data_IF_609192070198
#
_entry.id   IF_609192070198
#
_cell.length_a   1.000
_cell.length_b   1.000
_cell.length_c   1.000
_cell.angle_alpha   90.00
_cell.angle_beta   90.00
_cell.angle_gamma   90.00
#
_symmetry.space_group_name_H-M   'P 1'
#
loop_
_entity.id
_entity.type
_entity.pdbx_description
1 polymer ?
#
# COMPACT_ATOMS: atom_id res chain seq x y z
N UNK A 1 -1.71 0.22 -2.26
CA UNK A 1 -0.57 -0.41 -2.21
C UNK A 1 -0.60 -1.70 -2.05
N UNK A 2 -1.72 -2.41 -1.62
CA UNK A 2 -1.80 -3.79 -1.58
C UNK A 2 -2.21 -4.40 -3.03
N UNK A 3 -3.16 -3.76 -3.88
CA UNK A 3 -3.43 -3.57 -4.62
C UNK A 3 -2.12 -4.18 -5.82
N UNK A 4 -1.00 -3.54 -5.76
CA UNK A 4 0.06 -3.59 -6.75
C UNK A 4 0.88 -4.96 -6.00
N UNK A 5 1.18 -5.05 -5.20
CA UNK A 5 0.89 -6.08 -4.38
C UNK A 5 0.57 -8.21 -4.80
N UNK A 6 -1.04 -8.01 -4.72
CA UNK A 6 -1.94 -8.79 -4.86
C UNK A 6 -2.09 -9.16 -6.16
N UNK A 7 -1.76 -7.78 -7.17
CA UNK A 7 -1.43 -7.60 -8.85
C UNK A 7 -0.86 -8.94 -9.64
N UNK A 8 0.57 -8.34 -8.08
CA UNK A 8 1.93 -8.92 -8.64
C UNK A 8 2.10 -10.55 -8.28
N UNK A 9 1.25 -11.03 -7.10
CA UNK A 9 1.02 -12.78 -6.68
C UNK A 9 -0.11 -13.25 -7.74
N UNK A 10 -1.27 -12.61 -8.10
CA UNK A 10 -1.74 -13.00 -9.12
C UNK A 10 -0.90 -13.06 -10.46
N UNK A 11 0.42 -12.41 -10.69
CA UNK A 11 0.68 -12.76 -12.18
C UNK A 11 2.00 -13.71 -11.84
N UNK A 12 2.05 -14.11 -10.74
CA UNK A 12 2.98 -15.21 -10.01
C UNK A 12 1.93 -16.48 -10.45
N UNK A 13 0.94 -16.83 -10.54
CA UNK A 13 0.01 -17.99 -10.79
C UNK A 13 -0.18 -17.82 -12.26
N UNK A 14 -0.26 -17.09 -13.14
CA UNK A 14 -0.27 -16.21 -14.31
C UNK A 14 0.76 -16.87 -15.24
N UNK A 15 2.12 -16.49 -14.58
CA UNK A 15 2.99 -16.94 -15.56
C UNK A 15 3.43 -18.72 -14.90
N UNK A 16 2.68 -19.47 -14.21
CA UNK A 16 2.98 -21.15 -13.97
C UNK A 16 2.09 -21.57 -15.14
N UNK A 17 1.16 -20.81 -16.25
CA UNK A 17 0.43 -21.23 -16.75
C UNK A 17 1.32 -22.20 -18.07
N UNK A 18 2.81 -21.44 -17.79
CA UNK A 18 3.98 -21.90 -19.02
C UNK A 18 4.26 -23.64 -18.61
N UNK A 19 4.56 -23.60 -17.35
CA UNK A 19 5.04 -24.84 -16.61
C UNK A 19 3.70 -25.85 -16.64
N UNK A 20 2.78 -25.54 -16.24
CA UNK A 20 1.66 -26.07 -16.27
C UNK A 20 -0.35 -25.81 -16.34
N UNK A 21 0.23 -25.89 -18.25
CA UNK A 21 -1.19 -25.57 -19.12
C UNK A 21 -2.35 -25.91 -18.57
N UNK A 22 -2.10 -27.36 -18.30
CA UNK A 22 -3.51 -28.29 -18.22
C UNK A 22 -4.46 -27.56 -16.91
N UNK A 23 -3.59 -27.28 -15.59
CA UNK A 23 -3.85 -26.96 -14.76
C UNK A 23 -4.43 -25.41 -14.26
N UNK A 24 -3.63 -24.64 -15.09
CA UNK A 24 -3.42 -23.41 -14.85
C UNK A 24 -3.85 -22.62 -15.81
N UNK A 25 -4.36 -23.12 -16.75
CA UNK A 25 -5.16 -22.36 -17.97
C UNK A 25 -6.09 -21.04 -17.72
N UNK A 26 -7.31 -21.83 -17.45
CA UNK A 26 -8.37 -21.59 -17.18
C UNK A 26 -8.56 -20.46 -15.38
N UNK A 27 -7.76 -20.65 -14.48
CA UNK A 27 -7.16 -19.97 -13.35
C UNK A 27 -6.60 -18.71 -13.74
N UNK A 28 -5.21 -19.10 -14.70
CA UNK A 28 -4.65 -17.89 -15.62
C UNK A 28 -5.79 -17.27 -16.18
N UNK A 29 -6.41 -17.25 -17.04
CA UNK A 29 -7.41 -16.36 -17.71
C UNK A 29 -8.58 -16.03 -17.04
N UNK A 30 -8.79 -16.45 -15.85
CA UNK A 30 -9.44 -15.92 -14.90
C UNK A 30 -9.17 -14.57 -13.94
N UNK A 31 -7.68 -15.04 -13.48
CA UNK A 31 -6.99 -14.19 -12.52
C UNK A 31 -5.73 -13.05 -13.30
N UNK A 32 -5.96 -13.10 -14.88
CA UNK A 32 -5.06 -12.21 -15.79
C UNK A 32 -5.95 -10.75 -15.91
N UNK A 33 -6.97 -10.64 -15.77
CA UNK A 33 -7.32 -9.19 -15.90
C UNK A 33 -7.60 -8.67 -14.52
N UNK A 34 -7.88 -9.20 -13.55
CA UNK A 34 -7.38 -8.87 -12.15
C UNK A 34 -6.64 -8.04 -11.82
N UNK A 35 -5.66 -9.09 -12.01
CA UNK A 35 -3.95 -8.62 -12.29
C UNK A 35 -3.44 -7.64 -13.04
N UNK A 36 -4.03 -7.60 -14.29
CA UNK A 36 -3.53 -6.15 -15.08
C UNK A 36 -4.60 -4.96 -13.94
N UNK A 37 -5.56 -5.01 -14.36
CA UNK A 37 -6.20 -4.07 -13.16
C UNK A 37 -5.02 -3.77 -12.06
N UNK A 38 -4.90 -4.37 -11.21
CA UNK A 38 -4.35 -4.27 -9.83
C UNK A 38 -3.03 -3.61 -9.92
N UNK A 39 -2.14 -4.00 -10.81
CA UNK A 39 -0.79 -3.82 -11.01
C UNK A 39 -1.57 -2.44 -11.79
N UNK A 40 -1.72 -1.94 -12.44
CA UNK A 40 -1.31 -0.77 -13.22
C UNK A 40 -2.54 0.11 -12.30
N UNK A 41 -3.12 -0.08 -11.55
CA UNK A 41 -4.14 0.54 -9.99
C UNK A 41 -2.72 1.01 -9.29
N UNK A 42 -2.29 0.27 -8.86
CA UNK A 42 -0.83 0.34 -8.13
C UNK A 42 0.53 1.10 -8.34
N UNK A 43 0.83 0.73 -9.65
CA UNK A 43 1.73 2.09 -10.14
C UNK A 43 1.03 3.53 -10.41
N UNK A 44 -0.19 3.37 -11.20
CA UNK A 44 -0.64 4.91 -10.84
C UNK A 44 -0.57 5.65 -9.71
N UNK A 45 -0.97 4.91 -8.29
CA UNK A 45 -0.90 5.05 -6.85
C UNK A 45 0.64 5.65 -6.93
N UNK A 46 1.37 5.07 -7.29
CA UNK A 46 2.62 5.40 -7.14
C UNK A 46 3.29 6.53 -7.99
N UNK A 47 2.58 6.97 -9.07
CA UNK A 47 2.85 7.73 -10.17
C UNK A 47 3.33 9.45 -9.59
N UNK A 48 2.80 9.88 -8.73
CA UNK A 48 2.99 11.54 -7.97
C UNK A 48 4.53 11.17 -7.39
N UNK A 49 4.82 10.15 -6.71
CA UNK A 49 6.58 9.84 -6.34
C UNK A 49 6.94 9.52 -7.50
N UNK A 50 7.38 8.77 -8.42
CA UNK A 50 8.22 8.62 -10.01
C UNK A 50 8.25 9.81 -10.79
N UNK A 51 7.53 10.68 -10.80
CA UNK A 51 7.10 11.75 -11.99
C UNK A 51 6.78 11.48 -13.21
N UNK A 52 7.29 11.75 -14.09
CA UNK A 52 7.24 11.38 -15.73
C UNK A 52 6.89 9.94 -15.62
N UNK A 53 7.94 9.62 -15.41
CA UNK A 53 7.94 7.71 -15.31
C UNK A 53 7.05 7.47 -14.51
N UNK A 54 6.32 7.59 -13.99
CA UNK A 54 4.79 6.78 -13.65
C UNK A 54 3.80 7.09 -14.59
N UNK A 55 3.97 7.97 -15.94
CA UNK A 55 2.85 7.51 -16.70
C UNK A 55 3.11 5.71 -17.34
N UNK A 56 4.10 5.65 -17.81
CA UNK A 56 4.32 4.23 -17.77
C UNK A 56 3.05 3.05 -17.19
N UNK A 57 2.59 3.19 -16.35
CA UNK A 57 1.34 2.33 -15.67
C UNK A 57 0.50 2.11 -16.87
N UNK A 58 0.08 3.68 -17.62
CA UNK A 58 -0.85 3.35 -18.83
C UNK A 58 -0.76 2.31 -19.99
N UNK A 59 0.71 2.25 -20.44
CA UNK A 59 0.91 0.94 -20.95
C UNK A 59 0.81 -0.39 -20.49
N UNK A 60 1.04 -0.93 -19.52
CA UNK A 60 0.44 -1.54 -18.45
C UNK A 60 -1.19 -2.23 -18.66
N UNK A 61 -1.79 -1.29 -18.60
CA UNK A 61 -3.43 -1.08 -18.68
C UNK A 61 -3.65 -1.62 -20.00
N UNK A 62 -3.44 -0.79 -20.95
CA UNK A 62 -3.97 -0.52 -22.51
C UNK A 62 -3.15 -1.92 -23.37
N UNK A 63 -2.16 -2.27 -23.34
CA UNK A 63 -1.39 -3.20 -24.01
C UNK A 63 -1.64 -5.15 -23.21
N UNK A 64 -2.00 -4.78 -21.49
CA UNK A 64 -2.44 -5.88 -21.06
C UNK A 64 -3.31 -6.02 -21.63
N UNK A 65 -4.65 -5.38 -21.14
CA UNK A 65 -5.94 -5.72 -21.70
C UNK A 65 -6.21 -6.23 -23.24
N UNK A 66 -5.49 -5.14 -23.97
CA UNK A 66 -4.84 -5.96 -25.55
C UNK A 66 -4.65 -7.03 -25.63
N UNK A 67 -3.63 -7.27 -25.07
CA UNK A 67 -3.08 -9.35 -24.77
C UNK A 67 -4.23 -10.13 -24.69
N UNK A 68 -5.04 -9.64 -23.45
CA UNK A 68 -5.75 -10.16 -22.72
C UNK A 68 -7.17 -10.55 -24.11
N UNK A 69 -7.72 -9.51 -24.56
CA UNK A 69 -8.93 -9.36 -25.59
C UNK A 69 -8.41 -10.45 -27.28
N UNK A 70 -7.05 -10.42 -27.19
CA UNK A 70 -6.57 -11.12 -28.28
C UNK A 70 -6.33 -12.94 -28.00
N UNK A 71 -6.08 -12.79 -26.61
CA UNK A 71 -6.03 -14.61 -26.30
C UNK A 71 -7.20 -14.71 -26.43
N UNK A 72 -8.55 -13.76 -26.18
CA UNK A 72 -9.73 -14.92 -26.01
C UNK A 72 -10.49 -14.62 -27.50
N UNK A 73 -10.02 -13.77 -28.30
CA UNK A 73 -10.22 -13.99 -29.72
C UNK A 73 -9.49 -14.56 -30.25
N UNK A 74 -8.04 -14.91 -30.03
CA UNK A 74 -7.75 -16.29 -30.64
C UNK A 74 -8.70 -17.61 -30.13
N UNK A 75 -8.63 -17.75 -28.88
CA UNK A 75 -9.62 -19.11 -27.97
C UNK A 75 -10.79 -19.14 -28.47
N UNK A 76 -11.60 -18.27 -29.20
CA UNK A 76 -13.00 -17.69 -29.62
C UNK A 76 -12.92 -18.40 -31.29
N UNK A 77 -11.06 -18.67 -31.86
CA UNK A 77 -10.98 -18.69 -33.49
C UNK A 77 -12.01 -17.88 -34.33
N UNK A 78 -11.90 -16.36 -33.61
CA UNK A 78 -12.54 -15.23 -34.49
C UNK A 78 -11.15 -14.75 -35.32
N UNK A 79 -9.71 -14.73 -34.66
CA UNK A 79 -8.31 -14.04 -35.69
C UNK A 79 -7.40 -14.90 -35.15
N UNK A 80 -7.26 -15.53 -36.56
CA UNK A 80 -5.81 -16.29 -36.48
C UNK A 80 -4.61 -16.03 -35.85
N UNK A 81 -4.16 -14.21 -36.27
CA UNK A 81 -2.91 -14.37 -35.65
C UNK A 81 -2.85 -13.63 -34.15
N UNK A 82 -3.80 -13.48 -33.28
CA UNK A 82 -4.25 -13.72 -32.00
C UNK A 82 -3.38 -13.97 -31.24
N UNK A 83 -2.71 -14.34 -31.20
CA UNK A 83 -0.88 -14.69 -30.56
C UNK A 83 -0.22 -13.93 -30.66
N UNK A 84 0.21 -13.62 -31.39
CA UNK A 84 1.34 -12.78 -32.35
C UNK A 84 0.96 -11.56 -31.99
N UNK A 85 -0.05 -10.65 -31.66
CA UNK A 85 -0.84 -9.85 -31.38
C UNK A 85 -0.85 -9.65 -29.61
N UNK A 86 -1.10 -10.96 -29.43
CA UNK A 86 -0.61 -11.03 -27.92
C UNK A 86 0.53 -10.84 -27.06
N UNK A 87 1.61 -11.53 -27.97
CA UNK A 87 2.77 -11.56 -27.72
C UNK A 87 3.79 -10.10 -27.94
N UNK A 88 3.31 -9.52 -28.91
CA UNK A 88 3.77 -7.90 -29.37
C UNK A 88 3.43 -7.18 -27.67
N UNK A 89 1.75 -6.93 -27.77
CA UNK A 89 1.32 -6.65 -26.76
C UNK A 89 1.77 -7.14 -25.29
N UNK A 90 2.49 -8.03 -24.81
CA UNK A 90 2.48 -8.31 -23.75
C UNK A 90 4.02 -8.24 -23.36
N UNK A 91 5.03 -8.60 -24.72
CA UNK A 91 6.53 -7.87 -24.51
C UNK A 91 6.53 -6.65 -24.51
N UNK A 92 6.05 -5.93 -24.83
CA UNK A 92 5.49 -4.42 -24.80
C UNK A 92 5.28 -3.99 -24.02
N UNK A 93 4.52 -4.41 -23.36
CA UNK A 93 4.27 -3.70 -21.83
C UNK A 93 4.76 -3.88 -20.52
N UNK A 94 5.82 -5.40 -20.71
CA UNK A 94 6.84 -6.15 -19.80
C UNK A 94 8.16 -5.02 -19.66
N UNK A 95 8.35 -4.65 -21.31
CA UNK A 95 9.35 -3.91 -21.36
C UNK A 95 9.33 -2.42 -20.55
N UNK A 96 7.91 -2.22 -20.86
CA UNK A 96 7.31 -0.64 -19.57
C UNK A 96 7.27 -0.53 -18.36
N UNK A 97 7.53 -2.27 -17.54
CA UNK A 97 6.97 -2.51 -16.28
C UNK A 97 8.08 -2.32 -15.63
N UNK A 98 9.48 -3.27 -16.84
CA UNK A 98 10.70 -3.18 -16.10
C UNK A 98 11.32 -1.77 -16.06
N UNK A 99 10.95 -0.81 -17.08
CA UNK A 99 11.60 0.61 -16.45
C UNK A 99 11.16 1.26 -14.91
N UNK A 100 9.51 0.83 -14.96
CA UNK A 100 9.00 1.11 -13.60
C UNK A 100 9.27 0.67 -12.44
N UNK A 101 10.05 -1.16 -12.49
CA UNK A 101 10.68 -1.61 -11.56
C UNK A 101 12.31 -0.66 -11.33
N UNK A 102 13.00 -0.39 -12.20
CA UNK A 102 14.59 0.47 -12.32
C UNK A 102 13.98 1.72 -11.59
N UNK A 103 12.96 2.62 -11.88
CA UNK A 103 12.77 3.71 -11.49
C UNK A 103 12.20 3.46 -9.77
N UNK A 104 11.39 2.58 -9.79
CA UNK A 104 11.16 2.62 -8.12
C UNK A 104 11.91 2.09 -7.78
N UNK A 105 13.07 1.33 -7.92
CA UNK A 105 14.33 1.10 -7.33
C UNK A 105 15.28 1.89 -6.63
N UNK A 106 15.14 3.08 -7.67
CA UNK A 106 16.47 3.85 -7.39
C UNK A 106 15.48 4.88 -6.28
N UNK A 107 14.11 4.95 -6.55
CA UNK A 107 12.97 6.32 -5.88
C UNK A 107 12.84 5.75 -4.57
N UNK A 108 12.94 4.37 -4.08
CA UNK A 108 12.16 3.83 -2.91
C UNK A 108 13.52 3.61 -2.26
N UNK A 109 14.78 3.64 -2.92
CA UNK A 109 15.88 2.83 -2.27
C UNK A 109 15.63 1.23 -2.08
N UNK A 110 14.76 0.35 -3.04
CA UNK A 110 14.55 -0.58 -2.82
C UNK A 110 15.33 -1.41 -3.32
N UNK A 111 16.71 -2.15 -3.47
CA UNK A 111 17.74 -2.59 -4.29
C UNK A 111 17.21 -4.17 -4.48
N UNK A 112 16.70 -4.70 -3.99
CA UNK A 112 15.81 -5.91 -4.58
C UNK A 112 14.92 -6.05 -6.16
N UNK A 113 14.47 -4.83 -5.90
CA UNK A 113 13.81 -4.44 -7.79
C UNK A 113 14.36 -4.22 -8.22
N UNK A 114 16.06 -4.05 -8.26
CA UNK A 114 16.72 -3.86 -9.87
C UNK A 114 16.73 -5.74 -10.32
N UNK A 115 16.37 -6.37 -9.30
CA UNK A 115 16.80 -7.67 -9.90
C UNK A 115 15.23 -7.95 -10.62
N UNK A 116 14.25 -7.50 -10.70
CA UNK A 116 13.05 -7.50 -11.20
C UNK A 116 12.96 -7.53 -12.75
N UNK A 117 13.33 -7.04 -13.46
CA UNK A 117 13.62 -7.08 -15.06
C UNK A 117 14.21 -8.45 -15.67
N UNK A 118 14.92 -9.41 -14.99
CA UNK A 118 14.97 -10.37 -15.14
C UNK A 118 13.41 -11.03 -15.88
N UNK A 119 12.28 -10.76 -15.43
CA UNK A 119 11.25 -11.24 -16.30
C UNK A 119 11.45 -11.04 -17.74
N UNK A 120 12.04 -9.77 -18.97
CA UNK A 120 12.38 -9.82 -19.33
C UNK A 120 13.51 -11.00 -20.36
N UNK A 121 13.78 -12.13 -19.93
CA UNK A 121 14.79 -12.73 -20.25
C UNK A 121 13.43 -13.61 -20.16
N UNK A 122 12.33 -14.35 -19.33
CA UNK A 122 11.60 -15.28 -19.50
C UNK A 122 10.73 -14.77 -20.76
N UNK A 123 10.28 -13.50 -20.67
CA UNK A 123 9.68 -13.24 -21.89
C UNK A 123 10.50 -13.01 -23.42
N UNK A 124 11.57 -12.69 -23.61
CA UNK A 124 12.24 -13.28 -24.42
C UNK A 124 12.31 -14.65 -25.57
N UNK A 125 12.44 -15.45 -23.99
CA UNK A 125 12.53 -17.23 -24.28
C UNK A 125 10.78 -17.56 -24.71
N UNK A 126 9.89 -17.25 -24.49
CA UNK A 126 8.65 -17.65 -24.46
C UNK A 126 8.54 -16.73 -25.91
N UNK A 127 8.78 -15.68 -26.19
CA UNK A 127 8.50 -15.37 -27.31
C UNK A 127 9.39 -16.36 -28.46
N UNK A 128 10.61 -16.38 -28.44
CA UNK A 128 11.48 -16.98 -29.25
C UNK A 128 10.98 -18.46 -29.57
N UNK A 129 10.16 -19.11 -28.22
CA UNK A 129 9.05 -20.18 -28.86
C UNK A 129 8.17 -19.83 -29.50
N UNK A 130 7.47 -18.99 -29.45
CA UNK A 130 6.64 -19.08 -29.82
C UNK A 130 6.33 -18.93 -31.62
N UNK A 131 7.63 -17.68 -31.91
CA UNK A 131 8.08 -16.81 -33.34
C UNK A 131 8.85 -18.51 -33.95
N UNK A 132 9.85 -19.06 -33.54
CA UNK A 132 10.38 -20.29 -34.32
C UNK A 132 9.45 -21.29 -34.85
N UNK A 133 9.59 -21.28 -36.34
CA UNK A 133 8.67 -22.64 -36.57
C UNK A 133 8.78 -23.89 -36.16
N UNK A 134 8.34 -24.57 -36.13
CA UNK A 134 8.02 -26.47 -35.37
C UNK A 134 9.44 -26.85 -36.06
N UNK A 135 9.65 -27.08 -37.13
CA UNK A 135 11.07 -27.39 -38.01
C UNK A 135 12.69 -27.27 -37.19
N UNK A 136 12.33 -26.08 -36.15
CA UNK A 136 14.01 -26.27 -35.73
C UNK A 136 14.05 -26.48 -34.20
N UNK A 137 12.88 -27.48 -33.59
CA UNK A 137 12.70 -27.62 -32.43
C UNK A 137 12.62 -29.18 -32.06
N UNK A 138 12.68 -29.93 -33.18
CA UNK A 138 12.86 -31.35 -33.50
C UNK A 138 13.81 -31.71 -33.75
N UNK A 139 15.19 -31.98 -32.88
CA UNK A 139 15.84 -33.16 -33.18
C UNK A 139 14.93 -34.57 -32.34
N UNK A 140 14.73 -35.47 -33.12
CA UNK A 140 12.98 -36.02 -32.42
C UNK A 140 13.98 -37.48 -31.98
N UNK A 141 14.34 -37.02 -30.93
CA UNK A 141 14.80 -38.08 -29.80
C UNK A 141 13.74 -37.49 -28.62
N UNK A 142 12.95 -38.46 -28.32
CA UNK A 142 12.48 -38.63 -27.14
C UNK A 142 10.97 -37.84 -27.02
N UNK A 143 9.76 -38.35 -27.47
CA UNK A 143 8.39 -37.74 -27.48
C UNK A 143 8.19 -37.12 -25.86
N UNK A 144 9.33 -36.14 -25.40
CA UNK A 144 8.80 -35.31 -24.01
C UNK A 144 8.02 -34.55 -24.31
N UNK A 145 6.50 -33.78 -24.07
CA UNK A 145 5.92 -32.97 -23.84
C UNK A 145 6.68 -31.79 -24.20
N UNK A 146 6.24 -31.01 -25.05
CA UNK A 146 6.85 -29.46 -25.21
C UNK A 146 6.65 -28.18 -23.38
N UNK A 147 6.13 -28.99 -22.56
CA UNK A 147 5.37 -28.73 -21.33
C UNK A 147 7.17 -28.75 -20.50
N UNK A 148 7.74 -29.79 -21.32
CA UNK A 148 8.85 -30.64 -20.10
C UNK A 148 10.42 -29.72 -20.72
N UNK A 149 10.31 -28.59 -21.71
CA UNK A 149 11.46 -28.18 -22.13
C UNK A 149 12.23 -27.58 -21.00
N UNK A 150 13.32 -27.45 -20.82
CA UNK A 150 14.13 -27.15 -19.72
C UNK A 150 14.23 -24.98 -19.81
N UNK A 151 13.74 -24.77 -21.49
CA UNK A 151 13.67 -23.51 -21.66
C UNK A 151 12.53 -23.23 -21.24
N UNK A 152 11.38 -23.78 -21.27
CA UNK A 152 9.68 -23.28 -20.41
C UNK A 152 10.30 -23.41 -18.98
N UNK A 153 10.80 -24.01 -18.57
CA UNK A 153 11.05 -24.04 -16.52
C UNK A 153 11.85 -22.80 -16.04
N UNK A 154 13.09 -22.40 -17.45
CA UNK A 154 13.63 -21.49 -16.76
C UNK A 154 12.55 -20.03 -17.22
N UNK A 155 12.26 -19.93 -18.27
CA UNK A 155 11.56 -18.57 -18.58
C UNK A 155 10.20 -18.51 -17.71
N UNK A 156 9.09 -19.69 -17.22
CA UNK A 156 8.59 -19.67 -16.31
C UNK A 156 9.19 -19.27 -14.64
N UNK A 157 10.20 -19.95 -14.67
CA UNK A 157 11.19 -19.79 -13.26
C UNK A 157 11.85 -17.82 -13.06
N UNK A 158 12.15 -17.91 -14.19
CA UNK A 158 12.39 -15.87 -14.14
C UNK A 158 11.11 -14.97 -13.92
N UNK A 159 10.07 -15.46 -14.94
CA UNK A 159 8.95 -14.62 -14.53
C UNK A 159 8.37 -14.34 -13.29
N UNK A 160 8.14 -15.86 -12.61
CA UNK A 160 7.82 -16.05 -11.37
C UNK A 160 8.69 -15.46 -10.47
N UNK A 161 9.88 -15.63 -10.50
CA UNK A 161 10.65 -14.95 -9.52
C UNK A 161 10.68 -13.26 -9.81
N UNK A 162 10.71 -12.44 -11.10
CA UNK A 162 10.17 -11.78 -10.91
C UNK A 162 9.04 -10.77 -10.36
N UNK A 163 7.96 -11.78 -10.42
CA UNK A 163 7.03 -11.10 -10.08
C UNK A 163 6.52 -11.18 -8.82
N UNK A 164 7.59 -12.32 -7.83
CA UNK A 164 7.20 -12.70 -6.84
C UNK A 164 7.99 -11.68 -5.56
N UNK A 165 9.24 -10.98 -6.12
CA UNK A 165 10.20 -9.89 -5.77
C UNK A 165 9.42 -8.66 -5.79
N UNK A 166 8.71 -8.65 -6.77
CA UNK A 166 8.36 -7.27 -6.62
C UNK A 166 6.57 -7.45 -5.70
N UNK A 167 6.32 -8.07 -5.71
CA UNK A 167 4.98 -8.59 -4.67
C UNK A 167 5.58 -8.49 -3.34
N UNK A 168 6.46 -8.80 -2.54
CA UNK A 168 7.00 -8.25 -1.33
C UNK A 168 7.33 -7.10 -1.50
N UNK A 169 8.26 -6.88 -2.19
CA UNK A 169 8.86 -5.25 -2.32
C UNK A 169 7.52 -4.06 -2.14
N UNK A 170 6.51 -4.31 -3.20
CA UNK A 170 5.50 -3.47 -2.79
C UNK A 170 4.81 -3.72 -1.42
N UNK A 171 4.51 -4.42 -0.62
CA UNK A 171 4.35 -4.31 0.58
C UNK A 171 5.00 -3.49 1.51
N UNK A 172 6.05 -3.36 1.53
CA UNK A 172 7.18 -2.53 1.85
C UNK A 172 7.48 -0.83 1.40
N UNK A 173 6.26 -0.44 -0.05
CA UNK A 173 6.08 1.02 -0.04
C UNK A 173 5.00 1.39 0.97
N UNK A 174 4.93 0.78 1.86
CA UNK A 174 3.59 1.55 2.47
C UNK A 174 4.29 1.69 3.80
N UNK A 175 5.56 1.32 4.17
CA UNK A 175 6.32 1.20 5.93
C UNK A 175 7.46 2.49 5.58
N UNK A 176 7.39 2.64 4.43
CA UNK A 176 8.05 4.92 4.63
C UNK A 176 6.93 5.87 4.96
N UNK A 177 5.81 6.14 5.94
CA UNK A 177 6.08 7.38 5.98
C UNK A 177 7.31 7.96 5.86
N UNK A 178 7.45 9.06 4.85
CA UNK A 178 7.88 10.06 4.59
C UNK A 178 6.95 10.77 3.30
N UNK A 179 6.65 12.19 3.70
CA UNK A 179 7.50 13.39 4.75
C UNK A 179 6.13 14.14 5.22
N UNK A 180 5.79 14.70 6.19
CA UNK A 180 5.62 16.01 6.76
C UNK A 180 7.24 16.39 7.39
N UNK A 181 8.08 15.98 7.43
CA UNK A 181 9.35 16.82 7.73
C UNK A 181 10.01 17.00 6.84
N UNK A 182 9.74 17.34 5.76
CA UNK A 182 10.58 17.77 4.44
C UNK A 182 10.15 19.91 4.12
N UNK A 183 8.85 19.95 4.85
CA UNK A 183 8.47 21.69 4.73
C UNK A 183 8.84 22.42 6.01
N UNK A 184 9.18 21.35 7.02
CA UNK A 184 9.77 22.33 8.40
C UNK A 184 11.21 23.04 8.41
N UNK A 185 11.97 21.96 7.70
CA UNK A 185 13.07 22.38 7.61
C UNK A 185 13.76 24.13 6.18
N UNK A 186 12.70 23.85 5.76
CA UNK A 186 12.79 25.43 5.15
C UNK A 186 12.19 26.62 5.20
N UNK A 187 12.10 26.67 6.75
CA UNK A 187 11.65 27.41 7.24
C UNK A 187 12.76 27.82 9.09
N UNK A 188 13.73 28.46 8.17
CA UNK A 188 14.99 29.10 9.43
C UNK A 188 14.33 29.19 10.55
N UNK A 189 13.82 28.80 11.77
CA UNK A 189 13.86 29.32 13.28
C UNK A 189 15.00 28.56 13.84
N UNK A 190 16.32 29.49 14.01
CA UNK A 190 16.94 29.34 15.16
C UNK A 190 16.48 29.18 16.25
N UNK A 191 16.42 27.90 16.94
CA UNK A 191 16.28 27.58 18.40
C UNK A 191 16.74 28.05 19.10
N UNK A 192 16.26 29.20 20.12
CA UNK A 192 16.78 29.81 21.03
C UNK A 192 17.16 29.21 22.42
N UNK A 193 18.80 28.90 22.81
CA UNK A 193 18.85 28.46 24.06
C UNK A 193 17.88 28.43 25.53
N UNK A 194 17.36 27.91 25.77
CA UNK A 194 16.46 27.96 27.11
C UNK A 194 17.41 28.75 27.84
N UNK A 195 17.27 29.95 28.58
CA UNK A 195 17.60 30.77 29.23
C UNK A 195 16.79 29.99 30.87
N UNK A 196 17.58 29.55 31.70
CA UNK A 196 17.75 28.97 33.05
C UNK A 196 17.05 30.36 33.83
N UNK A 197 15.81 30.79 33.79
CA UNK A 197 15.60 31.43 35.34
C UNK A 197 15.19 30.58 36.23
N UNK A 198 15.79 30.40 37.40
CA UNK A 198 15.31 29.93 38.82
C UNK A 198 14.33 30.82 39.29
N UNK A 199 13.11 30.20 39.73
CA UNK A 199 12.53 30.81 40.97
C UNK A 199 11.83 29.72 41.20
N UNK A 200 11.34 29.88 42.76
CA UNK A 200 11.21 28.65 43.71
C UNK A 200 9.54 29.31 44.05
N UNK A 201 8.83 28.07 44.71
CA UNK A 201 7.70 28.47 45.05
C UNK A 201 7.24 27.23 45.43
N UNK A 202 7.77 26.30 46.50
CA UNK A 202 7.04 26.34 48.07
C UNK A 202 6.71 25.07 47.68
N UNK A 203 6.17 23.86 48.35
CA UNK A 203 5.40 23.02 48.49
C UNK A 203 4.23 23.36 49.79
N UNK A 204 3.15 22.79 49.79
CA UNK A 204 2.51 22.37 50.73
C UNK A 204 1.77 20.46 50.73
N UNK A 205 1.98 20.57 52.00
CA UNK A 205 1.80 18.79 52.52
C UNK A 205 0.18 18.77 52.62
N UNK A 206 -0.07 17.47 52.22
CA UNK A 206 -0.36 16.27 52.83
C UNK A 206 -2.52 16.64 53.27
N UNK A 207 -3.42 16.09 52.90
CA UNK A 207 -4.55 15.61 53.48
C UNK A 207 -4.95 14.49 52.56
N UNK A 208 -5.63 13.40 53.57
CA UNK A 208 -5.91 11.92 53.23
C UNK A 208 -7.55 11.98 52.34
N UNK A 209 -7.67 11.05 51.69
CA UNK A 209 -9.29 10.10 51.20
C UNK A 209 -10.40 10.91 51.75
N UNK A 210 -11.55 10.46 50.39
CA UNK A 210 -12.22 9.96 50.26
C UNK A 210 -13.60 9.55 49.00
N UNK A 211 -13.50 8.54 48.25
CA UNK A 211 -14.85 9.12 47.27
C UNK A 211 -16.76 9.18 48.05
N UNK A 212 -17.25 9.59 47.03
CA UNK A 212 -17.69 8.80 46.06
C UNK A 212 -18.39 10.09 45.26
N UNK A 213 -19.22 9.80 43.63
CA UNK A 213 -20.46 10.13 43.01
C UNK A 213 -20.17 9.48 41.72
N UNK A 214 -21.16 8.76 41.65
CA UNK A 214 -21.71 8.05 40.84
C UNK A 214 -22.86 8.74 40.03
N UNK A 215 -22.39 9.23 38.58
CA UNK A 215 -23.54 9.61 37.62
C UNK A 215 -23.85 8.60 36.96
N UNK A 216 -24.49 7.72 36.81
CA UNK A 216 -25.70 6.51 36.01
C UNK A 216 -26.46 7.33 34.98
N UNK A 217 -25.99 7.55 33.88
CA UNK A 217 -27.05 7.93 32.58
C UNK A 217 -27.06 6.92 32.07
N UNK A 218 -27.94 5.97 32.49
CA UNK A 218 -28.86 4.60 31.31
C UNK A 218 -29.21 5.06 30.30
N UNK A 219 -28.23 4.81 29.39
CA UNK A 219 -28.12 4.18 27.83
C UNK A 219 -28.00 3.06 27.60
N UNK A 220 -29.21 2.15 26.82
CA UNK A 220 -29.18 1.08 26.32
C UNK A 220 -28.06 0.88 25.38
N UNK A 221 -27.04 -0.11 25.46
CA UNK A 221 -26.20 -0.75 24.42
C UNK A 221 -25.37 -1.66 25.67
N UNK A 222 -23.88 -2.48 25.07
CA UNK A 222 -23.30 -2.56 25.88
C UNK A 222 -22.50 -1.72 26.55
N UNK A 223 -22.08 -1.39 27.80
CA UNK A 223 -21.28 -0.47 28.96
C UNK A 223 -19.77 -0.93 28.14
N UNK A 224 -19.27 0.02 26.89
CA UNK A 224 -18.13 0.33 27.16
C UNK A 224 -17.75 1.24 27.84
N UNK A 225 -16.54 0.38 28.53
CA UNK A 225 -16.05 1.60 30.00
C UNK A 225 -14.84 1.88 29.24
N UNK A 226 -14.72 3.31 29.40
CA UNK A 226 -13.67 4.14 28.78
C UNK A 226 -12.98 4.65 30.01
N UNK A 227 -11.81 3.44 30.34
CA UNK A 227 -10.77 4.02 31.57
C UNK A 227 -9.79 5.72 31.10
N UNK A 228 -9.67 6.47 31.84
CA UNK A 228 -8.24 7.48 31.38
C UNK A 228 -7.20 6.52 32.38
N UNK A 229 -6.27 6.37 31.47
CA UNK A 229 -4.61 6.12 31.57
C UNK A 229 -4.30 7.70 32.10
N UNK A 230 -4.41 8.30 30.89
CA UNK A 230 -3.13 9.68 31.47
C UNK A 230 -4.58 10.67 30.95
N UNK A 231 -4.40 11.94 31.59
CA UNK A 231 -4.84 13.08 31.03
C UNK A 231 -4.28 14.54 30.73
N UNK A 232 -4.89 14.82 29.39
CA UNK A 232 -3.71 16.03 29.44
C UNK A 232 -4.88 17.43 29.44
N UNK A 233 -3.88 18.20 29.53
CA UNK A 233 -4.83 20.25 30.08
C UNK A 233 -4.58 20.42 28.53
N UNK A 234 -4.27 20.27 27.58
CA UNK A 234 -4.31 20.98 26.45
C UNK A 234 -4.67 19.98 25.54
N UNK A 235 -5.19 20.84 24.01
CA UNK A 235 -5.97 20.61 22.55
C UNK A 235 -5.20 21.15 21.76
N UNK A 236 -4.49 20.29 20.68
CA UNK A 236 -4.47 21.01 19.14
C UNK A 236 -5.52 21.37 18.14
N UNK A 237 -5.31 22.58 17.72
CA UNK A 237 -6.19 22.62 16.86
C UNK A 237 -5.95 22.02 15.75
N UNK A 238 -6.92 21.51 14.98
CA UNK A 238 -6.95 20.43 13.79
C UNK A 238 -6.93 21.52 12.46
N UNK A 239 -6.61 22.37 12.56
CA UNK A 239 -6.55 23.54 11.20
C UNK A 239 -5.43 24.65 11.46
N UNK A 240 -4.54 24.70 12.12
CA UNK A 240 -3.63 25.71 12.25
C UNK A 240 -2.67 24.98 13.58
N UNK A 241 -2.98 23.75 14.06
CA UNK A 241 -1.49 23.50 15.15
C UNK A 241 -1.33 24.00 16.59
N UNK A 242 -2.13 25.63 16.76
CA UNK A 242 -2.41 26.20 17.79
C UNK A 242 -2.99 25.32 19.02
N UNK A 243 -1.99 25.84 20.39
CA UNK A 243 -2.44 24.85 21.24
C UNK A 243 -3.62 25.86 21.88
N UNK A 244 -4.58 25.13 22.75
CA UNK A 244 -5.37 25.60 23.69
C UNK A 244 -5.99 24.49 24.36
N UNK A 245 -6.22 25.01 25.87
CA UNK A 245 -6.39 24.43 26.91
C UNK A 245 -7.73 23.80 26.93
N UNK A 246 -7.54 22.32 27.17
CA UNK A 246 -8.69 21.92 27.60
C UNK A 246 -10.35 22.25 27.64
N UNK A 247 -11.34 22.23 26.92
CA UNK A 247 -12.50 23.14 27.60
C UNK A 247 -13.19 24.07 26.80
N UNK A 248 -12.10 24.57 25.94
CA UNK A 248 -12.08 25.89 25.34
C UNK A 248 -13.02 25.30 23.80
N UNK A 249 -13.80 26.50 23.00
CA UNK A 249 -15.00 26.07 22.30
C UNK A 249 -14.23 26.56 20.84
N UNK A 250 -13.47 27.48 20.91
CA UNK A 250 -12.74 28.31 19.35
C UNK A 250 -11.36 27.98 19.71
N UNK A 251 -10.20 27.74 18.77
CA UNK A 251 -8.85 28.11 18.54
C UNK A 251 -9.01 29.91 18.11
N UNK A 252 -7.27 29.93 19.27
CA UNK A 252 -7.40 30.87 19.41
C UNK A 252 -6.83 32.06 17.98
N UNK A 253 -5.81 30.89 17.37
CA UNK A 253 -5.24 31.41 16.45
C UNK A 253 -5.74 31.34 15.15
N UNK A 254 -6.68 30.76 14.36
CA UNK A 254 -7.83 30.59 13.44
C UNK A 254 -8.93 30.51 13.60
N UNK A 255 -9.50 30.97 14.77
CA UNK A 255 -11.27 30.92 15.14
C UNK A 255 -11.86 29.60 14.64
N UNK A 256 -11.31 28.42 13.99
CA UNK A 256 -11.67 27.53 14.11
C UNK A 256 -12.49 26.64 15.24
N UNK A 257 -13.70 26.79 14.98
CA UNK A 257 -14.51 25.71 16.53
C UNK A 257 -13.91 24.04 16.42
N UNK A 258 -13.41 23.83 17.57
CA UNK A 258 -13.16 22.39 18.69
C UNK A 258 -14.27 21.60 18.14
N UNK A 259 -13.69 20.25 17.71
CA UNK A 259 -14.89 19.38 17.12
C UNK A 259 -15.09 18.63 18.86
N UNK A 260 -16.44 18.68 18.98
CA UNK A 260 -17.15 18.18 19.80
C UNK A 260 -17.97 17.02 19.50
N UNK A 261 -18.42 15.99 20.02
CA UNK A 261 -19.19 15.10 19.97
C UNK A 261 -20.97 15.12 20.82
N UNK A 262 -21.74 15.53 20.51
CA UNK A 262 -22.88 15.33 21.67
C UNK A 262 -23.33 14.28 21.83
N UNK A 263 -23.22 13.42 21.00
CA UNK A 263 -24.06 11.51 21.20
C UNK A 263 -22.83 10.84 20.81
N UNK A 264 -22.76 9.51 21.76
CA UNK A 264 -22.09 8.48 21.04
C UNK A 264 -21.13 8.32 21.88
N UNK A 265 -19.50 7.35 21.65
CA UNK A 265 -18.47 7.86 22.27
C UNK A 265 -17.93 8.72 22.05
N UNK A 266 -17.19 8.74 22.78
CA UNK A 266 -16.19 10.71 23.02
C UNK A 266 -15.11 10.34 24.03
N UNK A 267 -14.37 11.47 23.55
CA UNK A 267 -12.90 11.17 24.58
C UNK A 267 -13.43 12.34 26.06
N UNK A 268 -13.44 11.38 26.92
CA UNK A 268 -14.04 12.11 27.86
C UNK A 268 -12.88 13.12 28.95
N UNK A 269 -12.15 13.66 28.09
CA UNK A 269 -11.23 14.90 28.45
C UNK A 269 -11.63 16.19 28.03
N UNK A 270 -11.88 15.78 26.25
CA UNK A 270 -12.03 16.88 25.46
C UNK A 270 -13.22 17.37 24.59
N UNK A 271 -13.98 16.02 25.09
CA UNK A 271 -15.62 15.68 24.16
C UNK A 271 -15.33 15.24 22.48
N UNK A 272 -14.28 15.43 22.28
CA UNK A 272 -13.77 14.80 20.93
C UNK A 272 -14.60 13.90 20.52
N UNK A 273 -15.04 13.60 19.47
CA UNK A 273 -15.82 12.34 18.36
C UNK A 273 -14.64 11.17 18.78
N UNK A 274 -15.57 9.65 19.16
CA UNK A 274 -14.03 8.56 18.65
C UNK A 274 -13.03 8.72 18.00
N UNK A 275 -13.99 9.08 15.93
CA UNK A 275 -13.31 8.86 14.88
C UNK A 275 -12.37 9.83 15.47
N UNK A 276 -11.62 10.39 16.02
CA UNK A 276 -10.19 11.30 16.43
C UNK A 276 -9.37 10.67 17.27
N UNK A 277 -10.16 9.58 17.68
CA UNK A 277 -8.91 8.59 18.58
C UNK A 277 -8.70 7.39 17.45
N UNK A 278 -7.30 7.30 18.16
CA UNK A 278 -6.15 6.06 16.93
C UNK A 278 -6.10 5.35 17.94
N UNK A 279 -5.91 3.80 17.64
CA UNK A 279 -5.92 2.46 18.11
C UNK A 279 -4.19 2.67 18.22
N UNK A 280 -3.45 2.61 19.56
CA UNK A 280 -2.28 2.32 20.00
C UNK A 280 -2.21 0.55 20.17
N UNK A 281 -3.05 0.25 21.28
CA UNK A 281 -3.16 -1.17 21.10
C UNK A 281 -4.41 -1.78 21.43
N UNK A 282 -4.68 -2.93 21.16
CA UNK A 282 -5.66 -3.35 21.56
C UNK A 282 -6.22 -3.28 22.73
N UNK A 283 -7.77 -2.35 22.73
CA UNK A 283 -8.39 -1.86 24.21
C UNK A 283 -7.08 -0.69 24.73
N UNK A 284 -5.95 -0.03 24.09
CA UNK A 284 -5.62 1.12 24.32
C UNK A 284 -5.84 2.06 23.07
N UNK A 285 -5.89 3.41 23.22
CA UNK A 285 -6.35 4.39 22.39
C UNK A 285 -6.14 5.58 22.61
N UNK A 286 -5.70 6.46 21.99
CA UNK A 286 -5.33 7.98 21.86
C UNK A 286 -5.99 9.12 21.44
N UNK A 287 -6.22 10.04 22.33
CA UNK A 287 -7.46 11.03 21.53
C UNK A 287 -6.50 11.99 20.66
N UNK A 288 -6.60 12.57 19.51
CA UNK A 288 -5.84 12.73 18.56
C UNK A 288 -6.26 14.31 18.32
N UNK A 289 -7.13 14.58 19.20
CA UNK A 289 -7.25 16.42 19.73
C UNK A 289 -6.59 16.88 21.19
N UNK A 290 -6.90 15.94 22.20
CA UNK A 290 -6.03 16.33 23.70
C UNK A 290 -4.93 15.33 24.26
N UNK A 291 -4.89 14.38 22.92
CA UNK A 291 -3.31 13.38 23.35
C UNK A 291 -3.51 12.81 24.81
N UNK A 292 -4.89 12.86 25.01
CA UNK A 292 -5.55 12.00 26.49
C UNK A 292 -5.12 10.52 26.22
N UNK A 293 -4.72 9.60 27.11
CA UNK A 293 -4.63 8.19 26.72
C UNK A 293 -6.27 7.30 27.71
N UNK A 294 -6.84 6.55 26.88
CA UNK A 294 -7.75 6.10 27.26
C UNK A 294 -7.79 4.46 27.00
N UNK A 295 -8.16 3.81 27.92
CA UNK A 295 -8.58 2.33 28.15
C UNK A 295 -9.79 1.92 27.71
N UNK A 296 -10.02 1.00 26.84
CA UNK A 296 -11.69 0.83 26.64
C UNK A 296 -11.55 -0.64 26.69
N UNK A 297 -12.67 -1.16 27.59
CA UNK A 297 -12.98 -2.57 28.01
C UNK A 297 -14.63 -2.49 28.13
#
# INVERSE_FOLDING_TARGET
>A
MRALSVGYFLSVINALVFAFPIHLLYPALASYPISILLRGYGWRSLRGRLGLWGVLYLPIWVLGGATYAAILLQLGEIVDFGVFVALACWATYSVAESLLYLRAARTFKARPLFLSPISLVGVAIIASLIIMPSSNLLSPAEGAPLIASPLILVATGTLVASALITALKAIEFRATPQELGSGIEAVGISAPRPHRSEASVTRPQAAAQSPPAEATTKLRGPLIRIEIVSRSDTMLCSNCGESAPVGTDRCRGCGTPFKKAASGLRCPVCKAPFSAVKMVARGHYVCGQCFSDLRVG
#
